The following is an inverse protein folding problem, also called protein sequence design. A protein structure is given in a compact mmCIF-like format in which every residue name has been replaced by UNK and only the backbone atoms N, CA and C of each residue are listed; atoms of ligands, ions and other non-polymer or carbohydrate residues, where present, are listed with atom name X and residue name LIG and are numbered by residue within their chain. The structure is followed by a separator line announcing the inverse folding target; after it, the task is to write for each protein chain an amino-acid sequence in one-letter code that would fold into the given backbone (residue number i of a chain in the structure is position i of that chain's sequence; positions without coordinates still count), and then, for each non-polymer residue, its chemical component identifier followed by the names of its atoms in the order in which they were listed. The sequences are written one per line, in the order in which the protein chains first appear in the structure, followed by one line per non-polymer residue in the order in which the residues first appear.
data_IF_514656115904
#
_entry.id   IF_514656115904
#
_cell.length_a   1.000
_cell.length_b   1.000
_cell.length_c   1.000
_cell.angle_alpha   90.00
_cell.angle_beta   90.00
_cell.angle_gamma   90.00
#
_symmetry.space_group_name_H-M   'P 1'
#
loop_
_entity.id
_entity.type
_entity.pdbx_description
1 polymer ?
#
# COMPACT_ATOMS: atom_id res chain seq x y z
N UNK A 1 11.20 28.26 41.57
CA UNK A 1 10.70 26.83 40.59
C UNK A 1 11.46 26.45 40.14
N UNK A 2 12.00 25.00 40.60
CA UNK A 2 13.24 24.18 39.67
C UNK A 2 12.55 23.44 38.52
N UNK A 3 13.04 23.44 37.19
CA UNK A 3 12.79 23.03 35.99
C UNK A 3 14.03 21.88 36.22
N UNK A 4 13.19 20.52 36.92
CA UNK A 4 13.65 19.34 36.45
C UNK A 4 14.05 18.82 35.12
N UNK A 5 15.09 18.23 34.72
CA UNK A 5 15.51 17.73 33.57
C UNK A 5 14.22 16.03 33.56
N UNK A 6 14.31 15.68 32.21
CA UNK A 6 13.46 14.92 31.86
C UNK A 6 12.59 14.37 32.07
N UNK A 7 11.28 15.25 31.43
CA UNK A 7 10.13 15.04 31.33
C UNK A 7 9.86 14.07 30.01
N UNK A 8 9.86 13.40 29.90
CA UNK A 8 9.99 12.06 28.12
C UNK A 8 8.29 13.15 27.69
N UNK A 9 8.76 13.51 26.92
CA UNK A 9 7.71 14.32 25.92
C UNK A 9 6.47 13.32 25.39
N UNK A 10 6.02 12.57 25.48
CA UNK A 10 5.28 12.03 24.05
C UNK A 10 4.30 12.92 23.93
N UNK A 11 5.09 13.04 22.39
CA UNK A 11 4.90 13.60 21.13
C UNK A 11 3.74 12.22 20.07
N UNK A 12 2.55 12.76 20.48
CA UNK A 12 1.63 11.95 19.38
C UNK A 12 1.69 12.54 18.65
N UNK A 13 2.42 12.41 17.04
CA UNK A 13 2.02 12.59 15.76
C UNK A 13 0.77 11.95 14.78
N UNK A 14 -0.25 12.73 14.37
CA UNK A 14 -1.14 11.67 13.83
C UNK A 14 -0.39 11.78 12.20
N UNK A 15 0.08 10.52 11.71
CA UNK A 15 0.39 10.13 10.17
C UNK A 15 -0.39 9.59 9.88
N UNK A 16 -0.65 9.80 8.37
CA UNK A 16 -1.31 9.42 7.32
C UNK A 16 -0.29 9.17 6.02
N UNK A 17 -0.71 7.63 5.63
CA UNK A 17 -0.20 7.41 4.61
C UNK A 17 -1.36 7.42 2.77
N UNK A 18 -1.12 8.21 2.29
CA UNK A 18 -1.99 8.74 1.27
C UNK A 18 -1.38 7.94 0.19
N UNK A 19 -2.09 6.23 0.33
CA UNK A 19 -1.99 5.78 -1.24
C UNK A 19 -3.04 6.31 -2.57
N UNK A 20 -2.66 5.68 -3.98
CA UNK A 20 -2.68 5.19 -4.75
C UNK A 20 -2.98 4.00 -5.35
N UNK A 21 -4.02 3.73 -5.49
CA UNK A 21 -4.39 2.50 -6.54
C UNK A 21 -4.95 2.34 -7.47
N UNK A 22 -4.22 1.48 -8.54
CA UNK A 22 -4.37 1.81 -10.15
C UNK A 22 -3.87 0.11 -10.14
N UNK A 23 -4.84 0.50 -12.02
CA UNK A 23 -4.09 -0.74 -12.73
C UNK A 23 -3.61 -0.14 -14.13
N UNK A 24 -3.11 -0.92 -15.01
CA UNK A 24 -1.76 -0.35 -16.29
C UNK A 24 -2.91 -1.39 -17.15
N UNK A 25 -3.61 -1.12 -17.90
CA UNK A 25 -4.37 -2.09 -19.08
C UNK A 25 -2.91 -2.81 -19.74
N UNK A 26 -2.88 -3.56 -20.15
CA UNK A 26 -1.92 -4.22 -21.39
C UNK A 26 -2.30 -3.58 -22.68
N UNK A 27 -1.61 -3.17 -22.96
CA UNK A 27 -1.39 -2.54 -24.68
C UNK A 27 -1.98 -3.46 -25.69
N UNK A 28 -2.86 -2.85 -26.74
CA UNK A 28 -3.34 -3.89 -27.91
C UNK A 28 -2.60 -4.81 -28.26
N UNK A 29 -1.25 -4.03 -28.78
CA UNK A 29 0.24 -4.61 -29.66
C UNK A 29 0.37 -5.48 -28.91
N UNK A 30 -0.11 -6.03 -27.85
CA UNK A 30 0.93 -7.23 -26.49
C UNK A 30 -0.25 -8.22 -26.89
N UNK A 31 -1.28 -8.18 -26.95
CA UNK A 31 -2.35 -9.34 -27.42
C UNK A 31 -2.35 -10.06 -28.84
N UNK A 32 -1.38 -9.93 -29.59
CA UNK A 32 -0.90 -9.77 -30.82
C UNK A 32 0.04 -11.27 -30.58
N UNK A 33 0.97 -11.25 -29.77
CA UNK A 33 1.75 -12.24 -29.42
C UNK A 33 1.53 -13.29 -28.28
N UNK A 34 -0.04 -13.33 -27.69
CA UNK A 34 -0.50 -14.05 -27.02
C UNK A 34 -0.70 -15.62 -27.39
N UNK A 35 -0.75 -15.98 -28.29
CA UNK A 35 -1.35 -17.29 -28.90
C UNK A 35 -0.43 -18.29 -28.35
N UNK A 36 1.24 -17.77 -28.00
CA UNK A 36 2.20 -18.64 -27.78
C UNK A 36 2.15 -18.58 -26.11
N UNK A 37 1.75 -17.32 -25.57
CA UNK A 37 2.18 -17.02 -24.41
C UNK A 37 1.68 -17.18 -22.72
N UNK A 38 0.18 -17.30 -23.42
CA UNK A 38 -1.03 -17.65 -22.27
C UNK A 38 -1.39 -16.14 -21.83
N UNK A 39 -2.92 -16.38 -20.94
CA UNK A 39 -3.65 -15.28 -21.11
C UNK A 39 -2.60 -13.61 -20.41
N UNK A 40 -2.44 -12.25 -21.14
CA UNK A 40 -2.18 -11.32 -20.75
C UNK A 40 -2.00 -10.81 -19.22
N UNK A 41 -1.49 -10.72 -18.66
CA UNK A 41 -1.45 -10.47 -16.78
C UNK A 41 -0.63 -9.56 -16.48
N UNK A 42 -1.72 -8.51 -15.85
CA UNK A 42 -0.91 -7.36 -15.66
C UNK A 42 -1.04 -7.02 -14.15
N UNK A 43 -0.28 -6.15 -13.09
CA UNK A 43 -0.43 -5.70 -12.16
C UNK A 43 -1.24 -4.61 -11.54
N UNK A 44 -1.61 -5.08 -10.52
CA UNK A 44 -2.13 -3.58 -9.73
C UNK A 44 -1.00 -3.00 -8.88
N UNK A 45 -0.98 -1.66 -8.97
CA UNK A 45 0.16 -0.70 -8.56
C UNK A 45 -0.33 -0.02 -7.46
N UNK A 46 0.35 0.15 -6.26
CA UNK A 46 0.39 1.16 -5.27
C UNK A 46 1.23 2.02 -5.15
N UNK A 47 0.81 3.49 -5.45
CA UNK A 47 2.13 4.65 -5.17
C UNK A 47 1.92 5.18 -3.91
N UNK A 48 2.29 5.87 -3.73
CA UNK A 48 2.73 6.65 -2.64
C UNK A 48 3.00 8.46 -2.59
N UNK A 49 2.79 8.45 -4.25
CA UNK A 49 2.92 10.05 -4.49
C UNK A 49 2.22 9.75 -6.03
N UNK A 50 1.33 11.07 -6.35
CA UNK A 50 0.54 11.14 -7.77
C UNK A 50 1.54 11.48 -8.77
N UNK A 51 2.35 11.82 -8.27
CA UNK A 51 3.41 12.06 -9.91
C UNK A 51 3.94 10.76 -10.31
N UNK A 52 4.38 9.66 -9.63
CA UNK A 52 4.28 8.52 -10.03
C UNK A 52 3.26 7.71 -10.86
N UNK A 53 2.19 8.00 -11.30
CA UNK A 53 1.19 7.20 -11.53
C UNK A 53 1.12 7.71 -13.23
N UNK A 54 0.81 7.08 -13.80
CA UNK A 54 1.05 7.38 -15.44
C UNK A 54 0.07 7.83 -15.93
N UNK A 55 -0.18 7.66 -17.54
CA UNK A 55 -1.57 8.84 -17.77
C UNK A 55 -2.39 7.50 -18.14
N UNK A 56 -2.13 6.45 -18.45
CA UNK A 56 -2.93 5.57 -19.24
C UNK A 56 -3.36 4.19 -17.95
N UNK A 57 -3.58 4.76 -16.63
CA UNK A 57 -3.73 4.41 -15.58
C UNK A 57 -5.46 4.42 -14.94
N UNK A 58 -5.50 3.43 -14.62
CA UNK A 58 -7.20 3.30 -14.87
C UNK A 58 -7.29 3.00 -13.08
N UNK A 59 -8.43 3.20 -12.38
CA UNK A 59 -8.86 3.29 -10.98
C UNK A 59 -9.30 1.56 -11.36
N UNK A 60 -9.61 1.30 -10.27
CA UNK A 60 -9.70 0.29 -9.75
C UNK A 60 -11.09 0.10 -8.99
N UNK A 61 -11.69 -1.17 -8.58
CA UNK A 61 -13.05 -1.45 -7.83
C UNK A 61 -12.66 -2.67 -6.42
N UNK A 62 -13.10 -2.27 -5.50
CA UNK A 62 -12.87 -2.97 -3.99
C UNK A 62 -12.34 -2.78 -3.24
N UNK A 63 -11.66 -3.24 -2.14
CA UNK A 63 -11.23 -2.36 -1.08
C UNK A 63 -9.66 -2.61 -0.79
N UNK A 64 -9.64 -1.42 0.11
CA UNK A 64 -8.02 -2.07 0.89
C UNK A 64 -8.89 -2.36 2.44
N UNK A 65 -8.17 -3.01 3.02
CA UNK A 65 -8.02 -3.71 4.39
C UNK A 65 -6.74 -3.31 4.92
N UNK A 66 -7.06 -2.81 6.02
CA UNK A 66 -5.82 -2.97 7.32
C UNK A 66 -6.29 -2.94 8.54
N UNK A 67 -5.77 -3.95 9.44
CA UNK A 67 -6.65 -4.05 10.88
C UNK A 67 -5.90 -3.34 11.50
N UNK A 68 -4.68 -2.69 11.63
CA UNK A 68 -4.33 -1.82 12.50
C UNK A 68 -4.21 -0.18 12.08
N UNK A 69 -5.27 -0.11 10.98
CA UNK A 69 -5.76 1.46 10.46
C UNK A 69 -7.09 2.02 10.94
N UNK A 70 -6.86 2.91 10.67
CA UNK A 70 -8.48 3.89 10.81
C UNK A 70 -9.06 5.02 9.24
N UNK A 71 -9.95 4.21 8.99
CA UNK A 71 -11.15 3.20 9.08
C UNK A 71 -10.14 2.00 8.47
N UNK A 72 -10.46 1.06 8.97
CA UNK A 72 -9.77 -0.27 8.98
C UNK A 72 -10.08 -0.75 7.63
N UNK A 73 -11.03 -0.53 6.75
CA UNK A 73 -11.39 -0.75 5.58
C UNK A 73 -11.55 0.25 4.25
N UNK A 74 -11.04 0.62 3.56
CA UNK A 74 -10.99 1.46 2.46
C UNK A 74 -11.89 1.42 1.13
N UNK A 75 -13.20 1.99 0.68
CA UNK A 75 -13.26 1.54 -0.77
C UNK A 75 -13.21 2.28 -1.60
N UNK A 76 -12.33 1.18 -2.91
CA UNK A 76 -11.73 2.08 -4.14
C UNK A 76 -13.26 1.34 -4.74
N UNK A 77 -14.04 2.80 -5.22
CA UNK A 77 -14.93 2.85 -6.21
C UNK A 77 -14.84 2.66 -7.46
N UNK A 78 -13.75 2.48 -8.06
CA UNK A 78 -13.70 2.02 -9.56
C UNK A 78 -13.90 3.51 -10.85
N UNK A 79 -13.75 4.93 -9.58
CA UNK A 79 -13.92 6.24 -10.25
C UNK A 79 -12.66 6.99 -9.54
N UNK A 80 -11.61 6.67 -8.97
CA UNK A 80 -11.28 7.79 -8.49
C UNK A 80 -9.65 6.38 -8.19
N UNK A 81 -8.59 7.22 -8.15
CA UNK A 81 -7.15 6.68 -7.83
C UNK A 81 -6.66 7.16 -6.93
N UNK A 82 -7.23 7.72 -5.82
CA UNK A 82 -6.60 8.45 -4.59
C UNK A 82 -6.71 9.91 -4.41
N UNK A 83 -5.83 10.30 -3.77
CA UNK A 83 -5.36 9.62 -2.75
C UNK A 83 -6.30 9.04 -1.34
N UNK A 84 -5.61 7.83 -1.20
CA UNK A 84 -7.03 6.94 -0.39
C UNK A 84 -6.03 7.11 1.35
N UNK A 85 -6.57 7.96 1.76
CA UNK A 85 -5.30 8.30 3.32
C UNK A 85 -5.70 7.17 4.49
N UNK A 86 -4.60 6.28 4.68
CA UNK A 86 -4.51 5.02 5.40
C UNK A 86 -3.80 5.67 6.90
N UNK A 87 -4.67 5.69 7.91
CA UNK A 87 -4.00 6.35 9.30
C UNK A 87 -3.62 5.17 10.41
N UNK A 88 -2.53 5.14 11.23
CA UNK A 88 -3.10 4.37 12.13
C UNK A 88 -3.94 4.49 13.40
N UNK A 89 -4.39 3.30 13.40
CA UNK A 89 -5.66 3.50 14.70
C UNK A 89 -5.04 3.88 15.94
N UNK A 90 -5.76 4.97 16.81
CA UNK A 90 -5.07 5.29 17.85
C UNK A 90 -4.71 4.38 18.93
N UNK A 91 -5.55 2.89 19.05
CA UNK A 91 -5.31 2.10 19.76
C UNK A 91 -4.65 1.14 19.31
N UNK A 92 -3.45 0.60 18.31
CA UNK A 92 -2.47 0.25 17.51
C UNK A 92 -1.89 0.25 18.79
N UNK A 93 -1.37 -0.56 18.85
CA UNK A 93 0.01 -0.65 19.82
C UNK A 93 1.48 -0.14 18.87
N UNK A 94 1.93 0.72 19.67
CA UNK A 94 3.33 1.21 18.59
C UNK A 94 4.00 -0.05 18.37
N UNK A 95 4.19 -1.10 18.48
CA UNK A 95 5.02 -2.24 18.17
C UNK A 95 3.85 -3.43 17.68
N UNK A 96 3.15 -2.78 16.96
CA UNK A 96 2.41 -3.50 16.04
C UNK A 96 2.79 -3.23 14.60
N UNK A 97 3.93 -2.96 14.07
CA UNK A 97 4.39 -2.96 12.72
C UNK A 97 4.24 -2.06 11.77
N UNK A 98 4.48 -1.62 10.68
CA UNK A 98 4.26 -0.65 9.60
C UNK A 98 3.08 -1.06 8.86
N UNK A 99 2.39 0.30 8.90
CA UNK A 99 1.02 -0.07 7.79
C UNK A 99 1.07 -0.76 6.61
N UNK A 100 1.85 -0.40 5.62
CA UNK A 100 1.83 -0.86 4.59
C UNK A 100 2.09 -2.46 4.26
N UNK A 101 2.67 -3.53 5.20
CA UNK A 101 2.60 -4.93 4.97
C UNK A 101 1.70 -5.46 5.67
N UNK A 102 0.46 -4.60 6.13
CA UNK A 102 -0.26 -5.28 6.56
C UNK A 102 -1.74 -4.76 5.52
N UNK A 103 -1.47 -4.20 4.65
CA UNK A 103 -2.23 -4.02 3.64
C UNK A 103 -2.86 -5.26 3.09
N UNK A 104 -4.26 -5.73 2.84
CA UNK A 104 -4.65 -6.22 2.01
C UNK A 104 -5.58 -6.29 1.21
N UNK A 105 -5.86 -6.85 0.23
CA UNK A 105 -6.67 -5.54 -1.60
C UNK A 105 -7.89 -7.10 -1.85
N UNK A 106 -8.84 -6.73 -1.77
CA UNK A 106 -10.42 -7.20 -2.32
C UNK A 106 -10.62 -6.61 -3.21
N UNK A 107 -10.31 -6.89 -4.73
CA UNK A 107 -11.05 -6.11 -6.00
C UNK A 107 -11.74 -7.30 -6.38
N UNK A 108 -12.74 -6.20 -7.21
CA UNK A 108 -14.12 -6.40 -8.29
C UNK A 108 -13.20 -7.60 -9.38
N UNK A 109 -13.36 -7.84 -10.18
CA UNK A 109 -12.86 -8.48 -11.37
C UNK A 109 -13.39 -7.43 -12.41
N UNK A 110 -12.24 -6.99 -13.42
CA UNK A 110 -12.12 -6.31 -14.19
C UNK A 110 -12.79 -6.79 -15.93
N UNK A 111 -14.20 -7.15 -15.96
CA UNK A 111 -14.45 -7.32 -17.24
C UNK A 111 -13.82 -8.92 -17.65
N UNK A 112 -12.27 -8.78 -18.47
CA UNK A 112 -12.57 -10.16 -18.76
C UNK A 112 -10.93 -10.99 -18.07
N UNK A 113 -10.70 -9.81 -16.95
CA UNK A 113 -9.39 -10.38 -16.02
C UNK A 113 -9.87 -10.52 -14.53
N UNK A 114 -9.25 -11.87 -14.27
CA UNK A 114 -9.34 -12.18 -12.82
C UNK A 114 -8.17 -11.70 -12.13
N UNK A 115 -8.01 -11.50 -10.86
CA UNK A 115 -7.08 -10.71 -9.94
C UNK A 115 -6.48 -12.58 -9.15
N UNK A 116 -5.50 -12.20 -9.03
CA UNK A 116 -4.52 -14.07 -8.44
C UNK A 116 -3.78 -12.76 -7.55
N UNK A 117 -3.21 -13.16 -6.60
CA UNK A 117 -2.50 -12.74 -5.07
C UNK A 117 -0.83 -13.38 -6.14
N UNK A 118 -0.31 -12.39 -5.93
CA UNK A 118 1.18 -12.22 -6.18
C UNK A 118 2.07 -12.94 -5.30
N UNK A 119 1.88 -14.39 -5.27
CA UNK A 119 3.26 -15.05 -3.93
C UNK A 119 4.90 -15.53 -4.54
N UNK A 120 5.67 -14.94 -3.82
CA UNK A 120 5.42 -14.02 -2.61
C UNK A 120 5.12 -12.53 -2.79
N UNK A 121 4.44 -12.00 -2.17
CA UNK A 121 4.35 -10.59 -2.36
C UNK A 121 5.70 -9.65 -2.72
N UNK A 122 5.06 -9.05 -3.59
CA UNK A 122 6.50 -8.09 -4.11
C UNK A 122 7.21 -6.97 -2.77
N UNK A 123 5.97 -6.48 -2.09
CA UNK A 123 6.33 -5.77 -0.89
C UNK A 123 6.90 -6.45 0.50
N UNK A 124 6.44 -7.79 0.31
CA UNK A 124 7.37 -8.72 0.98
C UNK A 124 8.80 -8.86 0.83
N UNK A 125 8.98 -9.17 -0.75
CA UNK A 125 10.72 -9.43 -1.56
C UNK A 125 11.30 -8.18 -0.69
N UNK A 126 10.47 -7.15 -1.05
CA UNK A 126 11.37 -5.62 -0.83
C UNK A 126 11.53 -5.45 0.80
N UNK A 127 10.80 -6.11 1.48
CA UNK A 127 10.89 -5.82 3.04
C UNK A 127 12.24 -6.61 3.60
N UNK A 128 12.02 -7.77 3.10
CA UNK A 128 13.13 -8.37 3.34
C UNK A 128 14.07 -8.28 2.61
N UNK A 129 14.78 -7.72 1.97
CA UNK A 129 15.72 -6.80 0.86
C UNK A 129 16.15 -5.83 2.29
N UNK A 130 15.44 -5.09 2.32
CA UNK A 130 16.00 -3.38 3.15
C UNK A 130 16.07 -4.19 4.34
N UNK A 131 15.40 -5.48 5.19
CA UNK A 131 15.88 -5.63 5.95
C UNK A 131 14.37 -5.06 7.03
N UNK A 132 13.31 -5.08 6.99
CA UNK A 132 12.15 -4.44 7.70
C UNK A 132 12.21 -3.00 7.52
N UNK A 133 10.95 -2.43 7.59
CA UNK A 133 10.67 -1.13 7.27
C UNK A 133 11.84 0.29 8.33
N UNK A 134 11.61 1.05 7.35
CA UNK A 134 12.62 2.38 7.63
C UNK A 134 12.65 2.91 9.68
N UNK A 135 11.26 2.59 9.70
CA UNK A 135 10.75 3.02 11.43
C UNK A 135 11.53 2.29 12.40
N UNK A 136 11.43 1.01 11.92
CA UNK A 136 12.34 0.04 12.87
C UNK A 136 13.52 -0.13 12.50
N UNK A 137 14.21 0.13 11.04
CA UNK A 137 15.66 0.81 11.07
C UNK A 137 16.24 1.75 12.17
N UNK A 138 15.23 2.62 11.88
CA UNK A 138 15.45 3.96 12.76
C UNK A 138 15.36 3.00 14.73
N UNK A 139 14.61 2.68 14.60
CA UNK A 139 14.93 2.42 16.09
C UNK A 139 15.61 1.18 16.58
N UNK A 140 16.28 0.33 15.88
CA UNK A 140 17.60 -0.44 16.17
C UNK A 140 18.38 0.15 15.86
N UNK A 141 18.73 1.12 15.03
CA UNK A 141 20.12 1.78 14.88
C UNK A 141 20.32 2.25 16.30
N UNK A 142 21.80 1.93 16.64
CA UNK A 142 22.81 2.41 17.89
C UNK A 142 22.57 3.68 17.90
N UNK A 143 22.59 4.36 18.71
CA UNK A 143 21.90 5.66 19.53
C UNK A 143 24.03 6.12 19.34
#
# INVERSE_FOLDING_TARGET
VACGPDAEGQVELETACPLWVYWVPPDDDDAVEAEELGPAEGLIFVALDQDQIPDEARPVEGAVECAIATPGTIVLDGSSMGPFAVRRAVHADIGTGCLIPQLSFKLADLEDFEFVPRDPSPILERYEELGGCESERLANCPS
#
